data_IF_977200481495
#
_entry.id   IF_977200481495
#
_cell.length_a   1.000
_cell.length_b   1.000
_cell.length_c   1.000
_cell.angle_alpha   90.00
_cell.angle_beta   90.00
_cell.angle_gamma   90.00
#
_symmetry.space_group_name_H-M   'P 1'
#
loop_
_entity.id
_entity.type
_entity.pdbx_description
1 polymer ?
#
# COMPACT_ATOMS: atom_id res chain seq x y z
N UNK A 1 34.83 -3.47 33.09
CA UNK A 1 34.28 -1.66 33.39
C UNK A 1 33.07 -1.02 32.45
N UNK A 2 32.14 -1.92 31.68
CA UNK A 2 31.20 -1.16 30.80
C UNK A 2 30.07 -1.24 31.61
N UNK A 3 29.22 -1.52 32.56
CA UNK A 3 28.21 -2.02 33.10
C UNK A 3 27.23 -0.79 33.60
N UNK A 4 27.90 0.16 34.15
CA UNK A 4 27.37 1.08 34.25
C UNK A 4 27.02 2.55 32.84
N UNK A 5 27.31 2.22 32.24
CA UNK A 5 27.14 3.07 31.09
C UNK A 5 26.18 3.43 30.21
N UNK A 6 25.54 2.63 29.75
CA UNK A 6 24.21 2.08 29.31
C UNK A 6 23.23 2.86 29.70
N UNK A 7 22.93 2.30 30.94
CA UNK A 7 21.86 2.69 32.24
C UNK A 7 21.76 4.34 32.24
N UNK A 8 22.86 4.99 32.21
CA UNK A 8 23.38 6.43 32.66
C UNK A 8 23.03 6.81 31.23
N UNK A 9 23.50 6.33 29.94
CA UNK A 9 22.71 6.92 28.43
C UNK A 9 21.51 6.80 28.36
N UNK A 10 20.55 6.19 28.77
CA UNK A 10 19.13 6.17 29.06
C UNK A 10 18.60 7.18 29.65
N UNK A 11 19.24 7.04 30.94
CA UNK A 11 18.69 8.05 31.55
C UNK A 11 18.88 9.77 31.30
N UNK A 12 20.17 10.26 30.79
CA UNK A 12 20.56 11.32 30.64
C UNK A 12 19.73 11.90 29.29
N UNK A 13 19.29 10.67 28.02
CA UNK A 13 18.16 10.81 27.17
C UNK A 13 16.87 10.66 27.46
N UNK A 14 16.37 10.06 28.48
CA UNK A 14 14.62 10.98 29.06
C UNK A 14 14.78 12.15 29.95
N UNK A 15 16.01 12.21 30.37
CA UNK A 15 16.05 14.09 30.97
C UNK A 15 15.93 14.80 29.89
N UNK A 16 16.81 14.87 28.68
CA UNK A 16 16.69 15.32 27.34
C UNK A 16 15.33 15.43 26.62
N UNK A 17 15.01 14.42 26.80
CA UNK A 17 13.77 13.84 26.04
C UNK A 17 12.06 14.82 26.73
N UNK A 18 12.27 14.53 28.41
CA UNK A 18 11.22 15.38 28.73
C UNK A 18 11.00 16.33 28.76
N UNK A 19 12.17 17.17 28.74
CA UNK A 19 12.30 18.79 28.72
C UNK A 19 12.09 19.76 27.38
N UNK A 20 11.69 18.99 25.85
CA UNK A 20 11.23 19.50 24.99
C UNK A 20 12.47 20.46 24.19
N UNK A 21 13.50 21.49 24.90
CA UNK A 21 14.71 21.53 24.82
C UNK A 21 15.77 21.80 25.33
N UNK A 22 16.26 22.63 24.88
CA UNK A 22 18.19 22.46 25.60
C UNK A 22 18.45 22.38 26.76
N UNK A 23 18.96 22.00 27.19
CA UNK A 23 18.78 21.59 28.54
C UNK A 23 20.60 22.06 29.08
N UNK A 24 20.57 22.85 29.57
CA UNK A 24 21.88 23.19 30.39
C UNK A 24 22.41 22.04 31.18
N UNK A 25 24.05 22.16 31.15
CA UNK A 25 25.14 21.62 32.10
C UNK A 25 24.79 21.65 33.83
N UNK A 26 24.19 23.20 34.43
CA UNK A 26 23.93 22.99 35.05
C UNK A 26 22.20 22.10 35.78
N UNK A 27 21.82 22.59 34.87
CA UNK A 27 20.14 21.36 35.13
C UNK A 27 20.46 20.13 35.11
N UNK A 28 21.30 19.47 34.37
CA UNK A 28 21.74 18.51 34.09
C UNK A 28 22.19 17.96 35.26
N UNK A 29 22.84 18.79 36.00
CA UNK A 29 24.01 18.34 37.09
C UNK A 29 22.86 18.59 38.54
N UNK A 30 21.58 19.54 38.32
CA UNK A 30 20.55 19.45 39.35
C UNK A 30 19.38 17.86 39.19
N UNK A 31 19.15 17.62 38.26
CA UNK A 31 18.42 16.88 37.66
C UNK A 31 19.02 15.19 38.02
N UNK A 32 20.53 15.17 38.22
CA UNK A 32 21.14 13.89 38.43
C UNK A 32 22.16 13.95 39.34
N UNK A 33 21.83 14.82 40.73
CA UNK A 33 22.88 14.59 41.39
C UNK A 33 23.37 13.79 41.84
N UNK A 34 22.98 12.13 41.50
CA UNK A 34 23.29 10.89 42.53
C UNK A 34 24.66 10.36 41.72
N UNK A 35 24.89 10.74 40.08
CA UNK A 35 25.74 10.83 39.34
C UNK A 35 27.02 11.47 39.57
N UNK A 36 28.15 10.83 39.66
CA UNK A 36 29.60 11.50 39.82
C UNK A 36 29.99 12.22 37.87
N UNK A 37 30.42 13.84 38.65
CA UNK A 37 30.37 14.30 37.30
C UNK A 37 31.63 13.71 36.30
N UNK A 38 32.53 12.79 36.72
CA UNK A 38 33.28 12.30 35.88
C UNK A 38 32.34 11.56 34.69
N UNK A 39 31.79 10.19 35.55
CA UNK A 39 30.86 9.62 34.82
C UNK A 39 29.70 10.14 34.29
N UNK A 40 29.17 11.02 34.27
CA UNK A 40 28.33 12.08 33.70
C UNK A 40 28.96 12.40 32.21
N UNK A 41 29.92 12.75 32.38
CA UNK A 41 30.85 13.69 30.98
C UNK A 41 31.38 12.62 30.10
N UNK A 42 31.39 11.29 30.45
CA UNK A 42 31.60 10.16 29.86
C UNK A 42 30.56 9.64 29.37
N UNK A 43 29.65 9.52 29.86
CA UNK A 43 28.09 9.25 28.58
C UNK A 43 27.78 9.67 27.97
N UNK A 44 27.93 11.47 28.23
CA UNK A 44 27.62 12.75 27.53
C UNK A 44 28.64 12.68 26.25
N UNK A 45 29.98 12.43 26.33
CA UNK A 45 30.72 12.75 25.50
C UNK A 45 30.36 11.17 24.03
N UNK A 46 30.25 9.78 24.80
CA UNK A 46 29.36 8.72 24.35
C UNK A 46 28.47 9.11 23.25
N UNK A 47 27.48 9.40 23.91
CA UNK A 47 25.85 10.29 23.33
C UNK A 47 26.37 11.45 22.16
N UNK A 48 26.88 12.28 22.40
CA UNK A 48 27.68 13.24 21.72
C UNK A 48 28.48 12.02 20.11
N UNK A 49 29.57 10.98 20.10
CA UNK A 49 29.51 10.44 19.24
C UNK A 49 28.97 9.48 18.81
N UNK A 50 27.71 9.08 19.26
CA UNK A 50 26.91 8.51 18.89
C UNK A 50 25.72 9.13 18.20
N UNK A 51 25.99 10.85 17.74
CA UNK A 51 25.22 11.99 17.75
C UNK A 51 23.73 11.76 17.70
N UNK A 52 23.51 11.13 18.82
CA UNK A 52 22.09 11.26 19.78
C UNK A 52 21.67 12.34 20.32
N UNK A 53 23.04 13.16 20.68
CA UNK A 53 23.00 14.53 21.61
C UNK A 53 24.03 15.43 20.46
N UNK A 54 23.51 16.91 20.70
CA UNK A 54 24.33 17.99 20.40
C UNK A 54 24.99 19.13 21.18
N UNK A 55 26.20 19.12 21.84
CA UNK A 55 26.13 20.53 22.55
C UNK A 55 26.69 21.60 21.99
N UNK A 56 25.97 22.44 22.55
CA UNK A 56 26.45 24.20 21.95
C UNK A 56 26.54 24.89 23.02
N UNK A 57 26.92 25.99 23.00
CA UNK A 57 27.58 26.54 23.92
C UNK A 57 26.79 28.08 23.75
N UNK A 58 26.46 28.78 24.30
CA UNK A 58 25.40 29.98 24.73
C UNK A 58 26.12 30.73 25.75
N UNK A 59 26.15 32.13 25.32
CA UNK A 59 26.75 33.11 26.71
C UNK A 59 27.67 32.42 27.62
N UNK A 60 28.66 31.37 27.56
CA UNK A 60 29.64 30.79 28.07
C UNK A 60 28.81 29.75 29.25
N UNK A 61 27.85 29.18 28.60
CA UNK A 61 27.22 27.87 29.24
C UNK A 61 27.24 26.93 28.23
N UNK A 62 27.24 25.84 28.54
CA UNK A 62 26.95 24.77 28.17
C UNK A 62 25.53 24.11 27.86
N UNK A 63 24.92 23.89 26.54
CA UNK A 63 23.62 23.30 26.86
C UNK A 63 23.64 21.79 26.07
N UNK A 64 22.51 21.15 26.12
CA UNK A 64 22.65 19.75 26.13
C UNK A 64 21.67 19.96 24.97
N UNK A 65 20.98 19.34 23.44
CA UNK A 65 20.12 18.81 22.90
C UNK A 65 19.91 17.56 22.59
N UNK A 66 18.83 17.32 22.17
CA UNK A 66 18.16 16.22 21.59
C UNK A 66 19.00 16.34 19.93
N UNK A 67 19.43 15.25 19.24
CA UNK A 67 19.43 15.42 18.01
C UNK A 67 18.67 14.64 17.08
N UNK A 68 17.24 15.23 17.22
CA UNK A 68 16.10 14.64 15.97
C UNK A 68 17.21 14.74 14.89
N UNK A 69 17.11 13.62 14.07
CA UNK A 69 17.25 13.38 12.77
C UNK A 69 15.76 14.18 12.16
N UNK A 70 16.89 15.48 11.43
CA UNK A 70 15.51 16.02 10.44
C UNK A 70 15.51 14.85 9.38
N UNK A 71 14.65 14.21 9.46
CA UNK A 71 14.08 13.43 8.18
C UNK A 71 13.97 14.09 6.63
N UNK A 72 14.76 13.72 5.84
CA UNK A 72 14.81 14.42 4.67
C UNK A 72 13.70 14.71 3.92
N UNK A 73 13.48 14.93 2.72
CA UNK A 73 12.25 15.33 2.11
C UNK A 73 12.09 14.01 1.22
N UNK A 74 13.34 13.05 1.46
CA UNK A 74 13.49 11.50 0.86
C UNK A 74 12.88 10.79 1.49
N UNK A 75 12.91 10.86 3.03
CA UNK A 75 12.30 10.13 3.81
C UNK A 75 11.14 10.40 4.31
N UNK A 76 10.40 11.40 4.58
CA UNK A 76 9.22 12.27 4.31
C UNK A 76 8.57 11.59 3.23
N UNK A 77 8.62 11.77 2.13
CA UNK A 77 8.20 11.06 0.87
C UNK A 77 8.12 9.51 1.02
N UNK A 78 8.94 8.90 1.66
CA UNK A 78 9.12 7.58 1.65
C UNK A 78 7.70 6.72 2.57
N UNK A 79 8.15 7.46 3.92
CA UNK A 79 7.20 6.84 4.70
C UNK A 79 5.88 7.61 4.14
N UNK A 80 5.19 8.34 3.80
CA UNK A 80 4.14 8.41 3.29
C UNK A 80 3.63 7.41 2.30
N UNK A 81 4.33 7.19 1.46
CA UNK A 81 3.76 6.47 -0.05
C UNK A 81 3.99 4.72 0.86
N UNK A 82 4.51 4.37 1.72
CA UNK A 82 4.63 3.04 2.12
C UNK A 82 3.53 2.88 2.97
N UNK A 83 2.74 4.51 4.06
CA UNK A 83 1.95 4.39 4.55
C UNK A 83 0.38 3.77 3.88
N UNK A 84 0.83 4.06 2.40
CA UNK A 84 -0.30 3.45 1.64
C UNK A 84 -1.01 2.26 1.09
N UNK A 85 1.02 1.84 1.26
CA UNK A 85 0.61 0.37 1.15
C UNK A 85 0.00 -0.06 -0.40
N UNK A 86 -0.87 -1.59 -0.49
CA UNK A 86 -1.06 -1.69 -2.10
C UNK A 86 -2.06 -0.75 -3.05
N UNK A 87 -2.44 0.55 -2.10
CA UNK A 87 -3.20 1.19 -2.74
C UNK A 87 -2.39 2.64 -3.24
N UNK A 88 -1.51 2.57 -2.91
CA UNK A 88 -0.53 3.62 -3.26
C UNK A 88 -0.84 5.01 -2.95
N UNK A 89 -0.55 6.19 -3.76
CA UNK A 89 -0.87 7.63 -3.38
C UNK A 89 -0.86 8.33 -4.73
N UNK A 90 -1.72 9.35 -4.44
CA UNK A 90 -1.92 10.04 -5.33
C UNK A 90 -0.74 11.20 -5.64
N UNK A 91 -0.10 11.53 -6.73
CA UNK A 91 0.97 13.23 -6.71
C UNK A 91 0.94 13.96 -6.11
N UNK A 92 -1.06 14.75 -6.09
CA UNK A 92 -1.13 15.61 -5.40
C UNK A 92 -1.19 15.81 -3.66
N UNK A 93 -1.61 14.61 -3.23
CA UNK A 93 -1.76 13.93 -1.89
C UNK A 93 -0.49 13.60 -1.29
N UNK A 94 0.74 13.32 -1.95
CA UNK A 94 2.09 13.28 -1.24
C UNK A 94 2.20 15.17 -1.06
N UNK A 95 2.01 15.74 -2.19
CA UNK A 95 2.26 16.63 -2.06
C UNK A 95 1.52 17.56 -0.76
N UNK A 96 0.61 17.33 -0.77
CA UNK A 96 -0.63 18.39 0.56
C UNK A 96 0.01 17.32 1.44
N UNK A 97 0.52 16.31 2.01
CA UNK A 97 0.69 15.38 2.89
C UNK A 97 2.48 16.23 3.21
N UNK A 98 3.41 15.92 2.32
CA UNK A 98 4.43 16.55 2.45
C UNK A 98 4.90 18.18 2.44
N UNK A 99 3.69 18.85 2.29
CA UNK A 99 4.08 20.49 2.36
C UNK A 99 5.48 20.68 1.49
N UNK A 100 5.60 19.69 0.24
CA UNK A 100 6.99 20.01 -0.23
C UNK A 100 6.87 21.15 -1.41
N UNK A 101 7.58 21.64 -2.19
CA UNK A 101 7.54 22.05 -3.47
C UNK A 101 7.64 21.38 -4.30
N UNK A 102 6.85 21.92 -5.28
CA UNK A 102 6.79 21.08 -6.53
C UNK A 102 8.03 20.51 -7.25
N UNK A 103 8.83 21.31 -7.69
CA UNK A 103 10.35 20.90 -7.89
C UNK A 103 11.27 20.29 -6.87
N UNK A 104 11.21 20.31 -5.35
CA UNK A 104 11.51 19.40 -4.18
C UNK A 104 10.79 17.91 -4.81
N UNK A 105 9.32 18.18 -4.75
CA UNK A 105 8.93 16.77 -4.77
C UNK A 105 9.19 15.99 -5.98
N UNK A 106 9.47 16.36 -7.35
CA UNK A 106 9.48 15.94 -8.53
C UNK A 106 10.90 15.28 -8.48
N UNK A 107 12.19 15.75 -7.77
CA UNK A 107 13.22 15.33 -7.75
C UNK A 107 13.57 14.42 -6.59
N UNK A 108 12.66 14.48 -5.54
CA UNK A 108 12.83 13.21 -4.42
C UNK A 108 12.32 11.92 -5.09
N UNK A 109 10.80 12.34 -5.86
CA UNK A 109 10.51 11.03 -6.63
C UNK A 109 11.09 10.13 -7.24
N UNK A 110 12.32 11.07 -8.35
CA UNK A 110 13.02 10.73 -9.58
C UNK A 110 14.38 10.03 -8.50
N UNK A 111 14.46 10.67 -7.51
CA UNK A 111 15.82 9.70 -6.43
C UNK A 111 15.33 8.28 -6.09
N UNK A 112 14.16 8.61 -5.54
CA UNK A 112 13.26 7.28 -5.04
C UNK A 112 13.22 6.40 -6.07
N UNK A 113 12.39 6.52 -6.94
CA UNK A 113 12.41 5.92 -8.12
C UNK A 113 13.65 5.43 -9.01
N UNK A 114 14.83 5.87 -8.93
CA UNK A 114 16.25 5.41 -9.42
C UNK A 114 17.09 4.71 -8.36
N UNK A 115 16.30 4.99 -7.08
CA UNK A 115 17.08 3.63 -6.24
C UNK A 115 15.79 2.58 -6.03
N UNK A 116 14.70 2.44 -6.88
CA UNK A 116 14.06 1.37 -6.91
C UNK A 116 13.58 1.03 -5.82
N UNK A 117 13.41 2.16 -4.95
CA UNK A 117 12.71 2.33 -3.41
C UNK A 117 11.22 2.44 -3.90
N UNK A 118 10.41 2.97 -5.03
CA UNK A 118 9.05 3.57 -5.08
C UNK A 118 8.90 3.13 -6.91
N UNK A 119 7.71 2.41 -7.55
CA UNK A 119 7.51 3.10 -9.07
C UNK A 119 6.00 3.89 -9.42
N UNK A 120 6.12 4.34 -10.05
CA UNK A 120 4.91 5.01 -10.75
C UNK A 120 3.67 3.78 -11.51
N UNK A 121 2.40 4.15 -10.82
CA UNK A 121 1.61 3.78 -11.38
C UNK A 121 0.31 4.07 -12.09
N UNK A 122 -0.20 4.10 -12.83
CA UNK A 122 -1.37 4.19 -13.49
C UNK A 122 -2.96 3.63 -13.16
N UNK A 123 -3.64 4.42 -12.40
CA UNK A 123 -4.78 3.94 -12.06
C UNK A 123 -6.15 4.03 -13.09
N UNK A 124 -7.37 3.19 -12.93
CA UNK A 124 -8.16 3.29 -13.28
C UNK A 124 -8.62 4.32 -13.99
N UNK A 125 -8.70 5.34 -13.00
CA UNK A 125 -9.38 7.08 -12.46
C UNK A 125 -8.03 7.52 -13.71
N UNK A 126 -7.02 7.15 -14.74
CA UNK A 126 -6.46 7.85 -15.02
C UNK A 126 -5.36 8.86 -14.47
N UNK A 127 -5.16 8.47 -13.01
CA UNK A 127 -4.22 9.06 -11.93
C UNK A 127 -3.04 8.49 -11.89
N UNK A 128 -2.04 9.52 -11.85
CA UNK A 128 -0.99 8.68 -11.64
C UNK A 128 -0.34 8.56 -9.91
N UNK A 129 -0.26 7.23 -9.84
CA UNK A 129 -0.62 6.98 -8.45
C UNK A 129 1.23 6.55 -8.31
N UNK A 130 1.80 6.39 -6.85
CA UNK A 130 3.13 5.72 -6.37
C UNK A 130 2.83 4.94 -5.44
N UNK A 131 3.67 3.86 -5.47
CA UNK A 131 3.83 2.76 -4.86
C UNK A 131 5.15 2.30 -4.45
N UNK A 132 5.09 1.56 -3.51
CA UNK A 132 6.81 0.29 -3.18
C UNK A 132 7.22 -0.54 -4.59
N UNK A 133 8.20 -0.41 -4.63
CA UNK A 133 8.57 -1.20 -5.92
C UNK A 133 7.55 -2.44 -5.81
N UNK A 134 8.64 -3.30 -4.72
CA UNK A 134 8.26 -4.63 -4.85
C UNK A 134 6.59 -4.98 -4.19
N UNK A 135 6.11 -3.62 -4.66
CA UNK A 135 4.36 -3.65 -3.90
C UNK A 135 3.55 -4.19 -5.32
N UNK A 136 2.59 -5.33 -4.83
CA UNK A 136 1.89 -5.33 -6.49
C UNK A 136 0.54 -4.62 -6.09
N UNK A 137 -0.46 -3.82 -6.87
CA UNK A 137 -0.76 -2.60 -6.24
C UNK A 137 -2.44 -3.31 -6.55
N UNK A 138 -2.97 -3.27 -5.41
CA UNK A 138 -4.23 -3.53 -5.44
C UNK A 138 -5.44 -3.44 -6.54
N UNK A 139 -5.80 -4.69 -6.70
CA UNK A 139 -6.30 -4.80 -8.33
C UNK A 139 -8.15 -3.24 -8.00
N UNK A 140 -8.87 -3.09 -6.65
CA UNK A 140 -9.15 -2.29 -6.88
C UNK A 140 -9.10 -0.82 -7.52
N UNK A 141 -7.86 -0.72 -7.47
CA UNK A 141 -7.23 0.31 -8.23
C UNK A 141 -6.45 0.56 -9.59
N UNK A 142 -5.64 -1.29 -9.88
CA UNK A 142 -5.80 -1.47 -11.58
C UNK A 142 -6.85 -1.76 -12.32
N UNK A 143 -7.86 -2.75 -11.57
CA UNK A 143 -9.04 -3.37 -12.30
C UNK A 143 -9.10 -4.45 -12.70
N UNK A 144 -8.38 -5.09 -12.24
CA UNK A 144 -7.66 -6.59 -12.70
C UNK A 144 -7.73 -6.92 -13.78
N UNK A 145 -7.79 -7.84 -14.45
CA UNK A 145 -7.40 -8.36 -15.54
C UNK A 145 -8.00 -8.27 -16.94
N UNK A 146 -8.96 -7.48 -16.45
CA UNK A 146 -9.58 -6.50 -17.59
C UNK A 146 -8.88 -4.86 -18.12
N UNK A 147 -7.87 -4.97 -17.19
CA UNK A 147 -7.73 -3.60 -16.90
C UNK A 147 -5.79 -3.78 -17.53
N UNK A 148 -5.04 -2.75 -18.02
CA UNK A 148 -3.82 -2.78 -18.18
C UNK A 148 -3.26 -1.44 -18.20
N UNK A 149 -2.62 -1.24 -17.31
CA UNK A 149 -1.52 0.14 -16.82
C UNK A 149 -3.05 1.66 -17.26
N UNK A 150 -3.99 1.01 -16.77
CA UNK A 150 -5.15 2.26 -16.81
C UNK A 150 -6.00 2.65 -17.82
N UNK A 151 -5.96 1.27 -18.58
CA UNK A 151 -7.17 1.18 -19.91
C UNK A 151 -7.24 0.05 -19.86
N UNK A 152 -8.53 0.19 -20.54
CA UNK A 152 -9.76 -1.31 -20.53
C UNK A 152 -9.13 -1.96 -21.89
N UNK A 153 -8.64 -3.60 -21.78
CA UNK A 153 -8.31 -4.42 -22.53
C UNK A 153 -9.65 -4.75 -23.04
N UNK A 154 -10.25 -3.82 -24.29
CA UNK A 154 -11.35 -3.94 -25.30
C UNK A 154 -11.12 -5.51 -25.65
N UNK A 155 -10.68 -6.13 -26.48
CA UNK A 155 -10.61 -7.77 -27.14
C UNK A 155 -10.65 -8.35 -25.70
N UNK A 156 -10.04 -8.73 -24.37
CA UNK A 156 -10.66 -9.41 -23.75
C UNK A 156 -11.35 -9.49 -23.26
N UNK A 157 -12.42 -8.15 -22.69
CA UNK A 157 -13.80 -7.80 -22.83
C UNK A 157 -14.80 -8.10 -23.86
N UNK A 158 -14.93 -7.89 -24.78
CA UNK A 158 -15.42 -8.55 -25.80
C UNK A 158 -15.89 -9.64 -25.78
N UNK A 159 -14.23 -10.33 -25.82
CA UNK A 159 -14.13 -11.91 -26.20
C UNK A 159 -14.96 -12.51 -24.90
N UNK A 160 -14.37 -12.01 -23.73
CA UNK A 160 -15.27 -12.45 -22.25
C UNK A 160 -16.82 -12.44 -22.52
N UNK A 161 -17.37 -10.88 -22.99
CA UNK A 161 -18.63 -11.40 -23.49
C UNK A 161 -19.37 -11.82 -24.20
N UNK A 162 -18.47 -12.13 -25.34
CA UNK A 162 -19.02 -12.99 -26.50
C UNK A 162 -19.21 -14.37 -26.02
N UNK A 163 -18.19 -15.18 -25.08
CA UNK A 163 -17.92 -16.36 -24.46
C UNK A 163 -18.94 -16.77 -23.26
N UNK A 164 -19.11 -15.49 -22.42
CA UNK A 164 -20.70 -15.45 -21.61
C UNK A 164 -21.80 -15.82 -22.15
N UNK A 165 -21.87 -15.14 -23.60
CA UNK A 165 -23.18 -14.92 -24.60
C UNK A 165 -23.46 -16.35 -24.87
N UNK A 166 -22.32 -17.19 -25.36
CA UNK A 166 -22.12 -18.27 -25.89
C UNK A 166 -22.70 -19.48 -25.02
N UNK A 167 -22.18 -19.16 -23.82
CA UNK A 167 -22.44 -20.19 -23.00
C UNK A 167 -23.85 -20.39 -22.54
N UNK A 168 -24.46 -19.46 -22.25
CA UNK A 168 -25.68 -19.32 -21.87
C UNK A 168 -26.59 -19.43 -23.10
N UNK A 169 -26.99 -18.77 -24.49
CA UNK A 169 -27.58 -19.24 -25.20
C UNK A 169 -27.33 -20.94 -25.23
N UNK A 170 -25.81 -21.48 -25.56
CA UNK A 170 -25.73 -22.99 -25.25
C UNK A 170 -26.53 -23.52 -24.24
N UNK A 171 -26.44 -23.55 -23.23
CA UNK A 171 -27.79 -23.82 -22.10
C UNK A 171 -28.90 -23.82 -22.32
N UNK A 172 -29.49 -22.42 -22.53
CA UNK A 172 -31.11 -22.16 -23.55
C UNK A 172 -31.09 -23.34 -24.20
N UNK A 173 -30.65 -23.88 -25.62
CA UNK A 173 -30.71 -24.63 -26.33
C UNK A 173 -30.59 -25.79 -26.27
N UNK A 174 -29.92 -26.23 -25.33
CA UNK A 174 -29.61 -27.69 -24.55
C UNK A 174 -30.82 -27.82 -23.98
N UNK A 175 -31.37 -27.35 -22.95
CA UNK A 175 -32.64 -26.94 -21.86
C UNK A 175 -33.98 -26.76 -23.06
N UNK A 176 -33.91 -26.42 -24.04
CA UNK A 176 -35.25 -26.40 -24.78
C UNK A 176 -35.43 -27.65 -25.48
N UNK A 177 -34.50 -28.04 -25.98
CA UNK A 177 -34.07 -29.45 -26.66
C UNK A 177 -34.82 -30.56 -25.94
N UNK A 178 -34.15 -30.93 -24.48
CA UNK A 178 -34.98 -31.47 -23.29
C UNK A 178 -36.51 -31.10 -23.21
N UNK A 179 -36.14 -29.97 -23.30
CA UNK A 179 -38.24 -29.89 -23.00
C UNK A 179 -39.14 -30.09 -23.77
N UNK A 180 -38.54 -30.30 -25.01
CA UNK A 180 -39.15 -30.04 -26.52
C UNK A 180 -39.17 -31.87 -26.69
N UNK A 181 -38.65 -32.55 -26.02
CA UNK A 181 -38.36 -33.96 -25.86
C UNK A 181 -39.47 -34.70 -25.19
N UNK A 182 -39.28 -33.98 -23.71
CA UNK A 182 -39.84 -34.06 -22.60
C UNK A 182 -41.94 -34.07 -22.89
N UNK A 183 -41.79 -32.95 -23.47
CA UNK A 183 -43.14 -32.62 -24.02
C UNK A 183 -43.78 -34.13 -24.99
N UNK A 184 -42.92 -34.10 -25.63
CA UNK A 184 -43.53 -35.81 -26.70
C UNK A 184 -43.56 -36.45 -26.06
N UNK A 185 -43.15 -36.91 -25.18
CA UNK A 185 -43.06 -38.08 -23.71
C UNK A 185 -44.28 -38.12 -23.21
N UNK A 186 -45.18 -37.06 -22.71
CA UNK A 186 -45.99 -36.90 -21.70
C UNK A 186 -45.56 -36.79 -20.38
N UNK A 187 -44.26 -36.90 -19.89
CA UNK A 187 -43.50 -36.24 -19.06
C UNK A 187 -43.27 -35.32 -18.15
N UNK A 188 -44.36 -34.36 -18.47
CA UNK A 188 -44.35 -33.02 -18.36
C UNK A 188 -44.00 -32.58 -16.72
N UNK A 189 -44.50 -33.58 -16.02
CA UNK A 189 -44.55 -33.11 -14.56
C UNK A 189 -43.18 -33.08 -13.35
N UNK A 190 -42.04 -33.67 -14.35
CA UNK A 190 -40.60 -33.59 -13.86
C UNK A 190 -40.26 -32.10 -14.48
N UNK A 191 -40.36 -31.64 -15.31
CA UNK A 191 -39.23 -30.33 -15.62
C UNK A 191 -39.02 -29.36 -14.66
N UNK A 192 -37.47 -29.42 -14.35
CA UNK A 192 -36.75 -28.47 -13.46
C UNK A 192 -36.70 -27.61 -13.92
N UNK A 193 -37.25 -26.42 -13.77
CA UNK A 193 -37.03 -24.98 -14.62
C UNK A 193 -35.43 -24.48 -13.97
N UNK A 194 -34.57 -24.79 -12.86
CA UNK A 194 -33.47 -24.98 -11.98
C UNK A 194 -32.53 -24.80 -13.22
N UNK A 195 -32.71 -25.54 -14.28
CA UNK A 195 -31.82 -26.14 -15.24
C UNK A 195 -31.06 -24.80 -16.60
N UNK A 196 -31.88 -24.15 -16.81
CA UNK A 196 -31.84 -22.88 -17.38
C UNK A 196 -30.65 -21.88 -16.46
N UNK A 197 -30.75 -21.84 -15.33
CA UNK A 197 -30.04 -20.80 -14.57
C UNK A 197 -28.25 -21.36 -14.62
N UNK A 198 -27.72 -20.33 -14.52
CA UNK A 198 -26.35 -20.35 -14.43
C UNK A 198 -25.71 -19.19 -13.71
N UNK A 199 -24.83 -19.69 -12.94
CA UNK A 199 -24.24 -19.02 -11.71
C UNK A 199 -23.10 -18.54 -12.46
N UNK A 200 -22.34 -16.95 -11.68
CA UNK A 200 -21.01 -17.16 -12.14
C UNK A 200 -20.27 -17.53 -11.56
N UNK A 201 -20.29 -18.32 -10.57
CA UNK A 201 -19.46 -19.50 -10.55
C UNK A 201 -19.87 -20.66 -11.52
N UNK A 202 -20.75 -20.76 -12.04
CA UNK A 202 -20.27 -22.08 -13.10
C UNK A 202 -19.96 -21.19 -14.37
N UNK A 203 -19.91 -20.43 -14.88
CA UNK A 203 -19.15 -19.88 -15.97
C UNK A 203 -18.07 -19.48 -15.54
N UNK A 204 -17.39 -19.53 -14.41
CA UNK A 204 -15.76 -19.60 -14.50
C UNK A 204 -15.52 -20.68 -14.07
N UNK A 205 -16.12 -21.60 -13.41
CA UNK A 205 -15.59 -23.04 -13.55
C UNK A 205 -15.82 -23.86 -15.20
N UNK A 206 -16.58 -23.65 -16.12
CA UNK A 206 -16.77 -23.09 -17.58
C UNK A 206 -15.24 -22.68 -18.33
N UNK A 207 -14.97 -21.34 -18.00
CA UNK A 207 -13.65 -21.07 -18.66
C UNK A 207 -12.38 -22.01 -17.68
N UNK A 208 -12.32 -22.14 -16.57
CA UNK A 208 -11.19 -22.58 -16.19
C UNK A 208 -11.14 -24.13 -16.79
N UNK A 209 -12.06 -24.68 -17.11
CA UNK A 209 -12.17 -26.22 -17.85
C UNK A 209 -11.59 -26.50 -19.17
N UNK A 210 -11.79 -25.17 -19.94
CA UNK A 210 -11.34 -24.57 -21.04
C UNK A 210 -9.97 -23.77 -21.16
N UNK A 211 -9.22 -23.48 -19.99
CA UNK A 211 -8.11 -22.91 -19.86
C UNK A 211 -8.15 -22.00 -20.64
N UNK A 212 -9.03 -21.12 -20.78
CA UNK A 212 -9.54 -19.68 -20.83
C UNK A 212 -9.25 -18.57 -20.09
N UNK A 213 -8.54 -17.90 -20.18
CA UNK A 213 -8.77 -16.18 -19.46
C UNK A 213 -8.27 -16.97 -17.62
N UNK A 214 -6.76 -16.73 -18.28
CA UNK A 214 -6.23 -17.41 -16.29
C UNK A 214 -5.96 -16.43 -15.31
N UNK A 215 -6.36 -15.19 -15.80
CA UNK A 215 -6.27 -14.17 -14.87
C UNK A 215 -7.69 -13.75 -14.32
N UNK A 216 -8.63 -14.15 -14.66
CA UNK A 216 -10.07 -13.83 -14.31
C UNK A 216 -10.72 -14.26 -13.30
N UNK A 217 -11.84 -13.53 -12.21
CA UNK A 217 -11.97 -13.89 -11.07
C UNK A 217 -13.64 -13.86 -11.54
N UNK A 218 -14.60 -14.21 -10.28
CA UNK A 218 -15.81 -14.60 -10.23
C UNK A 218 -16.35 -12.51 -10.76
N UNK A 219 -15.88 -12.07 -9.66
CA UNK A 219 -16.12 -10.63 -9.63
C UNK A 219 -15.89 -9.83 -11.19
N UNK A 220 -15.45 -10.43 -11.82
CA UNK A 220 -14.68 -9.47 -13.28
C UNK A 220 -16.18 -10.41 -14.23
N UNK A 221 -16.94 -11.87 -13.99
CA UNK A 221 -17.91 -12.49 -14.66
C UNK A 221 -18.99 -11.84 -14.15
N UNK A 222 -19.45 -11.47 -12.73
CA UNK A 222 -20.65 -10.45 -12.42
C UNK A 222 -20.84 -9.42 -12.92
N UNK A 223 -19.23 -8.38 -13.27
CA UNK A 223 -19.62 -6.92 -13.72
C UNK A 223 -20.25 -7.43 -15.50
N UNK A 224 -19.41 -8.21 -15.88
CA UNK A 224 -19.55 -8.74 -17.41
C UNK A 224 -20.81 -8.72 -17.50
N UNK A 225 -21.85 -10.08 -16.36
CA UNK A 225 -22.80 -10.37 -16.56
C UNK A 225 -23.95 -9.09 -16.33
N UNK A 226 -23.28 -8.20 -15.65
CA UNK A 226 -24.55 -6.98 -14.69
C UNK A 226 -24.31 -5.71 -16.18
N UNK A 227 -23.36 -6.08 -17.46
CA UNK A 227 -23.32 -5.46 -18.80
C UNK A 227 -24.14 -6.04 -19.72
N UNK A 228 -24.41 -7.10 -19.45
CA UNK A 228 -25.47 -8.29 -20.39
C UNK A 228 -26.52 -8.30 -19.70
N UNK A 229 -26.84 -7.96 -18.67
CA UNK A 229 -28.36 -7.94 -18.39
C UNK A 229 -28.84 -7.36 -19.58
N UNK A 230 -30.01 -8.36 -20.29
CA UNK A 230 -31.50 -7.64 -20.85
C UNK A 230 -32.06 -7.07 -20.18
#
# INVERSE_FOLDING_TARGET
>A
MEPILNPLKERIYSVLDSSKSSVSEEELSMRMSDVDTTSRLKALNALINEKKIKASMNNGKIFYELVIEEKTPDDIVFEIIKDSDKNGIWIRDIRFKTKLSQVVLNKTLKNLENKKLIRPIKAISNRKLYILYDYQPDESITGGACYESGSIRGEIVNNLKATCLKYLRNLYDNCYKEMITEIHNEDVALFDFNRIYSTSSDILNFFKSRKMFSEIKIGDIETILNVLKL
#
